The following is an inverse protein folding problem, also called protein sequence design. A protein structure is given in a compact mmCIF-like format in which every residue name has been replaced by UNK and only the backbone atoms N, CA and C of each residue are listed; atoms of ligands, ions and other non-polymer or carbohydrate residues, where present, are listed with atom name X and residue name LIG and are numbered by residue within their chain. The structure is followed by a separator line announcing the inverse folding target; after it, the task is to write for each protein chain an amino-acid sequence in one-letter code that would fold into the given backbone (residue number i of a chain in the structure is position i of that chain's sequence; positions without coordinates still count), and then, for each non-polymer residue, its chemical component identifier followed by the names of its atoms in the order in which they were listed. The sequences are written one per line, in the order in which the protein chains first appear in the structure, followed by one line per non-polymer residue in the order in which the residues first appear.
data_IF_959229310341
#
_entry.id   IF_959229310341
#
_cell.length_a   1.000
_cell.length_b   1.000
_cell.length_c   1.000
_cell.angle_alpha   90.00
_cell.angle_beta   90.00
_cell.angle_gamma   90.00
#
_symmetry.space_group_name_H-M   'P 1'
#
loop_
_entity.id
_entity.type
_entity.pdbx_description
1 polymer ?
#
# COMPACT_ATOMS: atom_id res chain seq x y z
N UNK A 1 -37.17 4.74 -5.90
CA UNK A 1 -35.50 4.58 -5.89
C UNK A 1 -34.75 4.14 -4.78
N UNK A 2 -33.90 3.09 -5.23
CA UNK A 2 -33.22 2.19 -4.48
C UNK A 2 -31.57 2.93 -3.89
N UNK A 3 -32.08 3.01 -2.62
CA UNK A 3 -30.49 3.62 -2.19
C UNK A 3 -29.27 2.53 -2.12
N UNK A 4 -28.32 2.80 -2.52
CA UNK A 4 -27.32 2.52 -2.83
C UNK A 4 -26.32 2.90 -2.02
N UNK A 5 -26.55 1.74 -0.44
CA UNK A 5 -25.39 1.66 0.58
C UNK A 5 -24.51 1.12 0.12
N UNK A 6 -23.24 1.93 0.08
CA UNK A 6 -22.27 0.97 0.25
C UNK A 6 -21.77 -0.04 0.81
N UNK A 7 -21.43 -1.16 0.30
CA UNK A 7 -21.29 -2.65 1.24
C UNK A 7 -20.38 -2.78 1.64
N UNK A 8 -19.99 -2.31 3.06
CA UNK A 8 -18.87 -2.46 4.17
C UNK A 8 -18.24 -4.03 3.83
N UNK A 9 -17.12 -3.83 3.47
CA UNK A 9 -16.05 -5.18 3.22
C UNK A 9 -14.87 -4.98 4.35
N UNK A 10 -14.70 -5.87 5.47
CA UNK A 10 -13.61 -5.72 5.69
C UNK A 10 -12.66 -6.69 5.36
N UNK A 11 -11.02 -5.98 5.12
CA UNK A 11 -9.96 -6.33 4.90
C UNK A 11 -8.94 -6.67 5.42
N UNK A 12 -8.71 -7.95 5.46
CA UNK A 12 -7.43 -8.31 6.67
C UNK A 12 -6.22 -7.29 6.45
N UNK A 13 -5.20 -7.21 7.59
CA UNK A 13 -4.46 -6.46 7.35
C UNK A 13 -3.09 -7.25 6.62
N UNK A 14 -3.47 -8.53 6.66
CA UNK A 14 -2.46 -9.35 5.59
C UNK A 14 -2.95 -8.96 4.27
N UNK A 15 -3.79 -9.48 3.37
CA UNK A 15 -4.43 -8.90 2.14
C UNK A 15 -4.09 -7.76 1.91
N UNK A 16 -4.14 -6.80 2.43
CA UNK A 16 -3.42 -5.30 2.31
C UNK A 16 -2.01 -5.12 2.03
N UNK A 17 -1.47 -5.74 2.81
CA UNK A 17 0.24 -5.92 3.06
C UNK A 17 0.53 -6.38 1.55
N UNK A 18 -0.25 -7.84 0.99
CA UNK A 18 0.50 -8.48 0.35
C UNK A 18 -0.37 -8.17 -1.20
N UNK A 19 -1.31 -7.06 -1.21
CA UNK A 19 -1.44 -6.38 -2.22
C UNK A 19 -0.33 -5.14 -2.37
N UNK A 20 -0.25 -4.61 -1.24
CA UNK A 20 1.11 -3.27 -1.47
C UNK A 20 2.40 -4.12 -2.20
N UNK A 21 2.73 -4.96 -1.55
CA UNK A 21 3.90 -6.12 -2.33
C UNK A 21 3.89 -6.01 -3.50
N UNK A 22 2.55 -6.91 -4.17
CA UNK A 22 2.77 -6.98 -5.70
C UNK A 22 2.67 -5.54 -6.58
N UNK A 23 1.74 -4.65 -6.19
CA UNK A 23 1.72 -3.37 -6.76
C UNK A 23 2.93 -2.99 -6.28
N UNK A 24 4.04 -3.00 -5.53
CA UNK A 24 5.54 -1.99 -5.58
C UNK A 24 6.18 -2.69 -6.57
N UNK A 25 6.32 -4.13 -6.20
CA UNK A 25 6.63 -5.49 -7.82
C UNK A 25 6.82 -4.80 -9.08
N UNK A 26 5.29 -4.59 -9.37
CA UNK A 26 4.83 -4.20 -11.19
C UNK A 26 5.18 -3.02 -11.04
N UNK A 27 5.02 -2.05 -10.45
CA UNK A 27 5.85 -0.87 -10.52
C UNK A 27 7.33 -0.65 -10.48
N UNK A 28 8.11 -1.24 -10.33
CA UNK A 28 9.13 -1.37 -10.22
C UNK A 28 9.50 -1.84 -11.26
N UNK A 29 8.85 -3.17 -12.25
CA UNK A 29 9.26 -3.89 -13.21
C UNK A 29 9.03 -3.16 -14.14
N UNK A 30 8.04 -1.87 -14.47
CA UNK A 30 7.29 -0.94 -15.12
C UNK A 30 8.78 -0.06 -15.37
N UNK A 31 9.01 0.44 -14.36
CA UNK A 31 10.62 1.24 -14.28
C UNK A 31 12.52 0.04 -15.04
N UNK A 32 12.04 -0.64 -15.04
CA UNK A 32 12.94 -1.47 -15.61
C UNK A 32 14.06 -1.66 -13.96
N UNK A 33 13.19 -2.10 -12.74
CA UNK A 33 13.70 -1.76 -11.70
C UNK A 33 13.32 -3.23 -11.34
N UNK A 34 14.32 -3.68 -9.95
CA UNK A 34 13.92 -4.75 -9.17
C UNK A 34 13.73 -4.55 -7.76
N UNK A 35 12.71 -4.82 -7.10
CA UNK A 35 12.53 -4.86 -5.91
C UNK A 35 12.72 -6.36 -5.12
N UNK A 36 14.28 -6.73 -4.51
CA UNK A 36 14.79 -7.55 -3.40
C UNK A 36 13.77 -7.90 -2.42
N UNK A 37 14.02 -9.45 -2.03
CA UNK A 37 13.02 -9.66 -0.79
C UNK A 37 13.88 -9.35 0.14
N UNK A 38 13.26 -8.67 0.99
CA UNK A 38 13.48 -8.29 2.30
C UNK A 38 14.29 -6.75 2.31
N UNK A 39 13.85 -6.31 0.80
CA UNK A 39 13.92 -4.77 0.95
C UNK A 39 13.22 -3.69 2.03
N UNK A 40 13.75 -3.38 2.81
CA UNK A 40 13.49 -2.19 3.84
C UNK A 40 13.62 -0.35 3.31
N UNK A 41 12.42 0.16 3.16
CA UNK A 41 12.57 1.28 2.71
C UNK A 41 13.32 2.17 3.75
N UNK A 42 13.97 3.21 3.70
CA UNK A 42 15.31 3.85 4.08
C UNK A 42 14.52 5.00 5.42
N UNK A 43 15.02 5.05 6.38
CA UNK A 43 14.55 5.94 7.25
C UNK A 43 14.02 7.12 7.07
N UNK A 44 14.41 7.99 6.03
CA UNK A 44 14.35 9.25 5.48
C UNK A 44 12.31 8.87 4.91
N UNK A 45 12.52 7.87 3.99
CA UNK A 45 11.42 7.84 2.79
C UNK A 45 10.36 7.08 3.72
N UNK A 46 10.81 6.37 5.25
CA UNK A 46 9.39 5.93 6.16
C UNK A 46 9.13 7.08 6.67
N UNK A 47 9.82 8.12 7.03
CA UNK A 47 9.26 9.46 7.75
C UNK A 47 8.70 10.07 7.16
N UNK A 48 8.83 10.58 5.64
CA UNK A 48 8.22 11.34 4.52
C UNK A 48 7.07 10.70 4.69
N UNK A 49 6.83 9.69 4.13
CA UNK A 49 5.60 8.17 4.00
C UNK A 49 4.47 8.69 5.84
N UNK A 50 5.16 8.85 6.54
CA UNK A 50 4.47 9.35 7.78
C UNK A 50 3.55 10.42 8.27
N UNK A 51 4.85 11.58 7.74
CA UNK A 51 3.95 12.81 7.19
C UNK A 51 2.95 12.84 6.19
N UNK A 52 2.56 12.47 5.37
CA UNK A 52 2.27 11.88 4.31
C UNK A 52 0.51 11.27 5.14
N UNK A 53 0.70 10.33 5.40
CA UNK A 53 -0.46 9.98 5.98
C UNK A 53 -1.66 10.82 6.99
N UNK A 54 -2.69 10.86 6.74
CA UNK A 54 -3.83 11.22 7.14
C UNK A 54 -3.78 11.33 8.42
N UNK A 55 -4.19 11.89 9.49
CA UNK A 55 -4.57 11.66 11.35
C UNK A 55 -5.74 11.01 11.09
N UNK A 56 -5.23 9.94 12.01
CA UNK A 56 -6.03 8.40 12.11
C UNK A 56 -7.22 9.39 12.71
N UNK A 57 -8.45 9.15 11.69
CA UNK A 57 -10.22 9.17 12.26
C UNK A 57 -10.90 8.20 13.29
#
# INVERSE_FOLDING_TARGET
VERRTPKKVVVSKAAVKKSGVRATKASAKLEGRVVPAGYRRSATVRAYIAKQQPPKR
#
